data_IF_562735591902
#
_entry.id   IF_562735591902
#
_cell.length_a   1.000
_cell.length_b   1.000
_cell.length_c   1.000
_cell.angle_alpha   90.00
_cell.angle_beta   90.00
_cell.angle_gamma   90.00
#
_symmetry.space_group_name_H-M   'P 1'
#
loop_
_entity.id
_entity.type
_entity.pdbx_description
1 polymer ?
#
# COMPACT_ATOMS: atom_id res chain seq x y z
N UNK A 1 81.88 -36.29 32.25
CA UNK A 1 83.25 -34.49 31.79
C UNK A 1 82.55 -33.70 30.64
N UNK A 2 82.19 -32.59 30.92
CA UNK A 2 82.64 -31.72 30.43
C UNK A 2 81.40 -31.85 29.12
N UNK A 3 80.77 -30.76 28.21
CA UNK A 3 80.37 -29.41 29.10
C UNK A 3 79.33 -28.81 28.08
N UNK A 4 78.30 -28.34 28.10
CA UNK A 4 77.19 -27.37 27.45
C UNK A 4 77.73 -26.17 26.79
N UNK A 5 77.36 -25.81 25.00
CA UNK A 5 77.77 -24.65 24.66
C UNK A 5 75.84 -24.46 24.08
N UNK A 6 75.64 -23.42 24.28
CA UNK A 6 73.84 -22.89 23.96
C UNK A 6 74.04 -22.60 22.40
N UNK A 7 72.75 -22.95 21.76
CA UNK A 7 72.10 -21.51 21.38
C UNK A 7 70.38 -21.54 21.55
N UNK A 8 70.48 -21.07 22.58
CA UNK A 8 69.31 -20.42 22.84
C UNK A 8 68.69 -19.21 21.71
N UNK A 9 67.99 -19.12 20.45
CA UNK A 9 67.40 -18.40 19.58
C UNK A 9 65.93 -18.36 19.77
N UNK A 10 65.40 -17.15 20.18
CA UNK A 10 63.81 -17.29 20.56
C UNK A 10 63.12 -17.00 19.58
N UNK A 11 63.28 -16.61 18.70
CA UNK A 11 62.76 -15.90 17.31
C UNK A 11 62.25 -17.02 16.24
N UNK A 12 62.40 -18.35 16.40
CA UNK A 12 62.41 -19.82 15.15
C UNK A 12 61.35 -20.38 15.77
N UNK A 13 60.91 -20.22 17.39
CA UNK A 13 59.72 -21.47 17.94
C UNK A 13 58.05 -20.22 17.61
N UNK A 14 58.83 -19.07 17.39
CA UNK A 14 57.01 -18.74 16.78
C UNK A 14 56.85 -18.61 15.74
N UNK A 15 57.69 -19.09 14.36
CA UNK A 15 57.10 -19.64 12.84
C UNK A 15 56.72 -20.54 12.83
N UNK A 16 56.62 -21.48 13.71
CA UNK A 16 56.65 -22.98 13.31
C UNK A 16 55.55 -23.17 13.79
N UNK A 17 54.32 -22.50 14.70
CA UNK A 17 53.38 -22.44 15.63
C UNK A 17 52.60 -21.72 14.39
N UNK A 18 53.06 -20.58 13.64
CA UNK A 18 52.07 -19.99 13.14
C UNK A 18 51.58 -20.86 11.72
N UNK A 19 52.52 -21.76 11.34
CA UNK A 19 52.32 -22.86 9.93
C UNK A 19 51.58 -23.34 10.15
N UNK A 20 51.56 -24.20 11.47
CA UNK A 20 50.96 -25.22 11.40
C UNK A 20 49.28 -25.00 12.18
N UNK A 21 48.89 -23.30 12.20
CA UNK A 21 47.80 -23.12 12.57
C UNK A 21 47.44 -22.06 11.10
N UNK A 22 48.44 -21.65 10.61
CA UNK A 22 48.02 -20.97 9.70
C UNK A 22 47.27 -22.42 8.32
N UNK A 23 47.82 -23.70 8.27
CA UNK A 23 47.76 -24.64 7.59
C UNK A 23 46.21 -25.11 8.01
N UNK A 24 46.00 -25.25 9.72
CA UNK A 24 44.56 -25.98 10.21
C UNK A 24 43.41 -24.54 9.59
N UNK A 25 43.88 -23.23 9.99
CA UNK A 25 42.60 -22.16 9.42
C UNK A 25 42.12 -22.33 8.06
N UNK A 26 43.52 -22.65 7.05
CA UNK A 26 43.32 -23.16 5.69
C UNK A 26 42.37 -24.51 5.30
N UNK A 27 42.82 -24.90 6.32
CA UNK A 27 41.85 -26.95 5.89
C UNK A 27 40.25 -26.25 6.89
N UNK A 28 40.53 -25.43 7.50
CA UNK A 28 38.71 -25.21 8.47
C UNK A 28 38.09 -24.53 7.23
N UNK A 29 39.04 -23.46 6.27
CA UNK A 29 38.39 -22.45 5.70
C UNK A 29 37.78 -22.83 4.58
N UNK A 30 38.42 -23.98 4.13
CA UNK A 30 38.51 -24.68 2.64
C UNK A 30 37.00 -25.85 3.33
N UNK A 31 37.16 -26.48 4.14
CA UNK A 31 35.89 -27.15 4.75
C UNK A 31 34.86 -26.23 4.77
N UNK A 32 34.59 -24.93 5.51
CA UNK A 32 33.94 -24.43 5.39
C UNK A 32 33.34 -23.83 3.97
N UNK A 33 33.98 -23.63 3.14
CA UNK A 33 33.67 -23.27 2.05
C UNK A 33 33.21 -24.16 0.67
N UNK A 34 33.35 -26.17 1.31
CA UNK A 34 32.61 -27.24 0.89
C UNK A 34 31.54 -27.17 1.63
N UNK A 35 31.54 -26.46 2.70
CA UNK A 35 29.96 -27.02 3.38
C UNK A 35 29.12 -25.55 3.20
N UNK A 36 29.90 -24.61 2.98
CA UNK A 36 29.18 -22.78 2.31
C UNK A 36 28.34 -23.14 0.64
N UNK A 37 29.35 -24.06 0.07
CA UNK A 37 29.68 -24.41 -1.38
C UNK A 37 28.52 -25.58 -1.57
N UNK A 38 27.26 -25.10 -1.29
CA UNK A 38 25.98 -25.60 -2.18
C UNK A 38 24.57 -25.63 -1.11
N UNK A 39 24.73 -23.99 -1.66
CA UNK A 39 23.04 -23.05 -1.38
C UNK A 39 23.20 -22.29 -2.85
N UNK A 40 23.18 -23.26 -3.80
CA UNK A 40 23.05 -23.18 -5.40
C UNK A 40 22.16 -21.45 -4.77
N UNK A 41 22.45 -20.50 -5.39
CA UNK A 41 21.75 -18.98 -5.33
C UNK A 41 21.01 -19.19 -7.08
N UNK A 42 20.40 -20.26 -6.94
CA UNK A 42 19.56 -20.16 -7.77
C UNK A 42 18.00 -19.80 -7.22
N UNK A 43 17.62 -18.00 -6.75
CA UNK A 43 16.90 -17.88 -7.15
C UNK A 43 16.69 -18.38 -8.70
N UNK A 44 15.39 -19.01 -8.86
CA UNK A 44 15.23 -19.15 -10.08
C UNK A 44 14.65 -17.76 -10.17
N UNK A 45 14.90 -17.46 -11.63
CA UNK A 45 14.66 -16.63 -12.78
C UNK A 45 13.01 -17.24 -12.56
N UNK A 46 12.25 -17.35 -11.93
CA UNK A 46 11.13 -16.63 -12.18
C UNK A 46 11.08 -14.88 -12.57
N UNK A 47 11.36 -14.64 -13.64
CA UNK A 47 11.17 -13.84 -14.65
C UNK A 47 9.44 -13.58 -14.45
N UNK A 48 8.86 -12.97 -13.64
CA UNK A 48 7.65 -12.82 -14.21
C UNK A 48 7.76 -12.12 -15.69
N UNK A 49 7.58 -12.95 -16.46
CA UNK A 49 6.92 -12.11 -17.76
C UNK A 49 5.76 -11.66 -17.66
N UNK A 50 5.83 -10.59 -16.89
CA UNK A 50 5.36 -9.64 -18.04
C UNK A 50 5.19 -9.94 -19.03
N UNK A 51 4.39 -10.31 -19.79
CA UNK A 51 4.26 -10.25 -21.29
C UNK A 51 4.36 -8.52 -21.96
N UNK A 52 5.30 -8.53 -22.10
CA UNK A 52 6.10 -6.80 -22.57
C UNK A 52 5.25 -6.51 -24.18
N UNK A 53 4.73 -7.27 -24.61
CA UNK A 53 3.60 -7.36 -25.49
C UNK A 53 1.64 -7.09 -25.34
N UNK A 54 1.56 -7.03 -24.14
CA UNK A 54 0.22 -6.65 -23.67
C UNK A 54 -0.28 -5.17 -22.94
N UNK A 55 0.67 -4.05 -22.85
CA UNK A 55 0.48 -3.19 -21.89
C UNK A 55 0.07 -2.22 -23.35
N UNK A 56 -0.70 -2.17 -24.15
CA UNK A 56 -1.55 -1.07 -25.03
C UNK A 56 -2.03 -0.72 -24.36
N UNK A 57 -2.17 0.29 -23.63
CA UNK A 57 -2.81 1.60 -23.30
C UNK A 57 -4.38 1.59 -23.80
N UNK A 58 -5.15 0.72 -23.49
CA UNK A 58 -6.74 0.85 -23.58
C UNK A 58 -7.32 2.25 -24.11
N UNK A 59 -7.56 2.56 -25.16
CA UNK A 59 -7.92 4.22 -25.07
C UNK A 59 -9.54 3.87 -26.15
N UNK A 60 -10.42 4.56 -25.46
CA UNK A 60 -11.85 4.47 -25.68
C UNK A 60 -12.05 5.44 -27.05
N UNK A 61 -12.96 5.23 -27.76
CA UNK A 61 -13.31 5.11 -28.86
C UNK A 61 -13.33 7.09 -29.05
N UNK A 62 -12.82 7.99 -28.58
CA UNK A 62 -12.69 9.32 -28.55
C UNK A 62 -11.37 9.90 -28.44
N UNK A 63 -10.24 8.57 -28.28
CA UNK A 63 -8.43 8.72 -27.87
C UNK A 63 -8.83 8.75 -26.15
N UNK A 64 -9.38 9.16 -25.20
CA UNK A 64 -9.00 9.12 -23.93
C UNK A 64 -8.12 8.28 -23.39
N UNK A 65 -7.45 7.81 -22.67
CA UNK A 65 -6.86 6.95 -22.14
C UNK A 65 -7.44 6.15 -21.21
N UNK A 66 -8.05 4.76 -21.02
CA UNK A 66 -8.80 4.17 -20.01
C UNK A 66 -7.57 3.46 -19.16
N UNK A 67 -7.53 3.67 -17.94
CA UNK A 67 -6.42 3.20 -16.83
C UNK A 67 -6.29 1.58 -16.76
N UNK A 68 -5.24 1.86 -16.48
CA UNK A 68 -4.55 0.07 -16.38
C UNK A 68 -5.59 -0.64 -15.08
N UNK A 69 -6.40 -1.34 -15.46
CA UNK A 69 -6.65 -2.53 -14.23
C UNK A 69 -6.28 -3.65 -13.99
N UNK A 70 -5.13 -3.83 -12.65
CA UNK A 70 -4.63 -5.14 -12.41
C UNK A 70 -5.55 -5.99 -11.44
N UNK A 71 -5.42 -7.37 -11.57
CA UNK A 71 -5.85 -8.31 -10.40
C UNK A 71 -4.55 -9.26 -10.12
N UNK A 72 -4.09 -9.66 -9.12
CA UNK A 72 -3.55 -10.58 -8.58
C UNK A 72 -3.90 -12.08 -8.78
N UNK A 73 -4.14 -13.00 -9.48
CA UNK A 73 -4.23 -14.08 -9.50
C UNK A 73 -3.50 -15.64 -9.85
N UNK A 74 -3.56 -16.50 -9.37
CA UNK A 74 -2.46 -17.35 -9.83
C UNK A 74 -1.20 -16.97 -9.49
N UNK A 75 -0.87 -16.52 -8.37
CA UNK A 75 0.95 -16.04 -8.29
C UNK A 75 1.22 -15.02 -9.52
N UNK A 76 0.69 -14.04 -10.33
CA UNK A 76 0.68 -12.94 -11.19
C UNK A 76 -0.20 -12.28 -11.60
N UNK A 77 0.21 -10.81 -11.95
CA UNK A 77 -0.58 -9.60 -12.13
C UNK A 77 -1.19 -10.29 -13.69
N UNK A 78 -2.47 -9.68 -13.65
CA UNK A 78 -3.23 -9.59 -15.04
C UNK A 78 -3.78 -8.45 -14.99
N UNK A 79 -4.07 -8.12 -16.51
CA UNK A 79 -5.14 -7.27 -16.61
C UNK A 79 -6.82 -7.42 -16.66
N UNK A 80 -7.36 -6.53 -16.02
CA UNK A 80 -9.08 -7.06 -15.44
C UNK A 80 -9.67 -6.17 -17.01
N UNK A 81 -11.04 -6.69 -16.89
CA UNK A 81 -11.97 -5.97 -17.60
C UNK A 81 -12.79 -5.35 -16.97
N UNK A 82 -12.40 -4.48 -15.43
CA UNK A 82 -13.21 -3.98 -14.77
C UNK A 82 -13.57 -2.36 -15.76
N UNK A 83 -12.10 -1.79 -16.38
CA UNK A 83 -12.04 -0.74 -16.90
C UNK A 83 -12.63 -0.52 -18.04
N UNK A 84 -13.79 0.09 -18.26
CA UNK A 84 -14.94 0.20 -19.73
C UNK A 84 -14.53 1.90 -20.03
N UNK A 85 -14.83 1.91 -21.14
CA UNK A 85 -14.58 3.32 -21.66
C UNK A 85 -16.17 4.11 -20.57
N UNK A 86 -15.64 5.56 -20.20
CA UNK A 86 -16.82 5.54 -19.37
C UNK A 86 -18.59 6.26 -20.15
N UNK A 87 -18.29 6.06 -21.14
CA UNK A 87 -19.80 6.05 -21.95
C UNK A 87 -20.51 4.40 -21.75
N UNK A 88 -20.08 3.38 -21.12
CA UNK A 88 -20.60 2.68 -20.69
C UNK A 88 -21.77 2.94 -19.50
N UNK A 89 -20.89 3.51 -18.61
CA UNK A 89 -21.49 3.78 -17.03
C UNK A 89 -22.34 5.59 -17.39
N UNK A 90 -22.29 6.31 -18.06
CA UNK A 90 -22.38 7.49 -17.92
C UNK A 90 -24.37 7.42 -18.13
N UNK A 91 -24.94 6.48 -18.67
CA UNK A 91 -26.28 6.47 -18.54
C UNK A 91 -27.00 5.44 -17.41
N UNK A 92 -25.87 5.02 -16.74
CA UNK A 92 -26.24 3.75 -15.64
C UNK A 92 -26.71 4.54 -14.06
N UNK A 93 -27.96 4.89 -13.65
CA UNK A 93 -28.44 5.31 -12.25
C UNK A 93 -27.20 4.82 -11.58
N UNK A 94 -26.77 3.88 -11.29
CA UNK A 94 -25.89 3.55 -10.63
C UNK A 94 -24.17 4.17 -10.38
N UNK A 95 -24.13 4.72 -11.58
CA UNK A 95 -22.79 5.95 -12.17
C UNK A 95 -23.56 7.45 -11.75
N UNK A 96 -24.64 7.93 -10.67
CA UNK A 96 -24.16 9.56 -11.06
C UNK A 96 -22.85 10.20 -10.63
N UNK A 97 -22.72 10.86 -11.87
CA UNK A 97 -22.04 12.26 -11.79
C UNK A 97 -22.42 13.29 -11.36
N UNK A 98 -21.43 13.19 -9.97
CA UNK A 98 -21.36 14.67 -9.45
C UNK A 98 -19.93 15.79 -9.35
N UNK A 99 -20.54 17.02 -8.95
CA UNK A 99 -19.57 17.81 -8.60
C UNK A 99 -18.59 17.43 -7.27
N UNK A 100 -17.43 17.21 -7.79
CA UNK A 100 -15.97 16.88 -7.08
C UNK A 100 -15.28 18.51 -6.48
N UNK A 101 -15.02 18.96 -5.48
CA UNK A 101 -14.23 19.98 -5.38
C UNK A 101 -12.96 19.98 -3.99
N UNK A 102 -12.22 20.14 -4.54
CA UNK A 102 -10.73 19.92 -3.61
C UNK A 102 -9.65 20.94 -4.17
N UNK A 103 -8.79 21.25 -3.36
CA UNK A 103 -7.49 22.24 -3.68
C UNK A 103 -6.65 21.76 -4.98
N UNK A 104 -7.11 20.74 -5.57
CA UNK A 104 -6.98 20.55 -6.81
C UNK A 104 -7.73 21.18 -7.65
N UNK A 105 -8.74 21.80 -7.94
CA UNK A 105 -9.72 22.00 -8.71
C UNK A 105 -11.53 21.65 -8.14
N UNK A 106 -12.20 22.34 -8.87
CA UNK A 106 -13.69 21.34 -9.48
C UNK A 106 -14.03 21.10 -10.51
N UNK A 107 -14.42 19.07 -10.18
CA UNK A 107 -14.30 18.49 -11.43
C UNK A 107 -15.70 18.12 -11.50
N UNK A 108 -16.33 16.68 -11.96
CA UNK A 108 -16.92 16.32 -11.46
C UNK A 108 -16.24 14.97 -12.04
N UNK A 109 -16.77 13.76 -10.68
CA UNK A 109 -16.92 12.27 -10.88
C UNK A 109 -17.84 11.75 -10.65
N UNK A 110 -17.60 9.97 -11.06
CA UNK A 110 -18.94 9.02 -10.57
C UNK A 110 -18.60 8.82 -9.77
N UNK A 111 -19.70 8.81 -8.58
CA UNK A 111 -19.97 7.67 -7.61
C UNK A 111 -20.87 6.77 -7.30
N UNK A 112 -21.08 6.59 -5.97
CA UNK A 112 -22.13 5.24 -5.98
C UNK A 112 -23.46 6.63 -5.97
N UNK A 113 -24.33 5.73 -5.90
CA UNK A 113 -25.97 6.33 -5.74
C UNK A 113 -25.88 6.96 -4.59
N UNK A 114 -26.34 8.26 -4.88
CA UNK A 114 -27.10 9.27 -3.65
C UNK A 114 -27.33 8.72 -2.26
N UNK A 115 -28.05 7.30 -2.37
CA UNK A 115 -28.32 6.68 -0.82
C UNK A 115 -27.17 6.12 -0.37
N UNK A 116 -26.05 6.53 -0.69
CA UNK A 116 -24.57 5.78 -0.28
C UNK A 116 -23.50 6.97 0.53
N UNK A 117 -23.64 6.69 2.24
CA UNK A 117 -23.15 7.61 2.72
C UNK A 117 -22.16 8.63 2.55
N UNK A 118 -21.13 8.00 1.68
CA UNK A 118 -19.78 8.70 1.38
C UNK A 118 -20.56 9.71 -0.04
N UNK A 119 -20.94 8.99 -0.76
CA UNK A 119 -21.43 9.87 -2.38
C UNK A 119 -22.68 11.25 -1.78
N UNK A 120 -23.70 10.52 -0.75
CA UNK A 120 -24.38 11.78 -0.43
C UNK A 120 -23.73 12.69 0.16
N UNK A 121 -22.51 13.09 0.98
CA UNK A 121 -21.57 13.72 1.22
C UNK A 121 -20.86 14.46 0.44
N UNK A 122 -19.94 13.62 -0.60
CA UNK A 122 -20.03 14.51 -1.44
C UNK A 122 -20.62 15.55 -2.84
N UNK A 123 -22.35 14.62 -3.21
CA UNK A 123 -22.82 15.49 -3.89
C UNK A 123 -23.33 16.41 -3.08
N UNK A 124 -23.71 16.96 -1.67
CA UNK A 124 -23.91 17.86 -0.83
C UNK A 124 -22.90 19.19 -0.61
N UNK A 125 -21.21 18.64 -0.32
CA UNK A 125 -20.41 19.46 0.28
C UNK A 125 -19.31 19.50 -0.73
N UNK A 126 -19.53 18.61 -1.92
CA UNK A 126 -18.24 18.46 -3.07
C UNK A 126 -17.06 17.72 -2.32
N UNK A 127 -16.94 17.18 -1.37
CA UNK A 127 -15.83 16.07 -0.99
C UNK A 127 -16.17 15.75 0.48
N UNK A 128 -15.73 14.17 0.90
CA UNK A 128 -15.72 13.93 2.09
C UNK A 128 -14.47 13.46 2.68
N UNK A 129 -14.02 14.09 3.80
CA UNK A 129 -12.80 14.00 4.96
C UNK A 129 -11.96 14.96 3.90
N UNK A 130 -12.14 15.95 3.51
CA UNK A 130 -11.58 17.51 3.25
C UNK A 130 -10.28 17.35 3.58
N UNK A 131 -10.19 17.54 5.19
CA UNK A 131 -9.09 17.69 5.91
C UNK A 131 -8.10 16.78 5.50
N UNK A 132 -7.90 15.85 5.50
CA UNK A 132 -7.25 14.44 4.55
C UNK A 132 -7.18 14.28 2.90
N UNK A 133 -8.01 14.80 2.33
CA UNK A 133 -7.44 15.47 0.99
C UNK A 133 -6.38 16.53 0.95
N UNK A 134 -7.13 17.27 1.80
CA UNK A 134 -5.62 18.40 1.40
C UNK A 134 -4.70 18.43 2.41
N UNK A 135 -4.66 17.31 3.52
CA UNK A 135 -3.18 17.01 3.81
C UNK A 135 -2.68 16.11 2.76
N UNK A 136 -2.94 15.15 2.19
CA UNK A 136 -2.07 14.70 1.06
C UNK A 136 -1.97 15.41 -0.18
N UNK A 137 -2.95 16.30 -0.33
CA UNK A 137 -2.10 17.43 -1.72
C UNK A 137 -1.38 18.28 -1.66
N UNK A 138 -1.33 18.92 0.32
CA UNK A 138 -0.20 19.52 0.77
C UNK A 138 1.41 18.94 0.07
N UNK A 139 1.11 17.24 0.65
CA UNK A 139 2.45 16.54 0.89
C UNK A 139 2.99 16.24 -0.46
N UNK A 140 1.91 15.89 -1.44
CA UNK A 140 2.24 15.99 -3.06
C UNK A 140 2.77 17.21 -3.18
N UNK A 141 2.76 18.34 -2.84
CA UNK A 141 2.72 19.95 -3.49
C UNK A 141 4.26 20.28 -3.23
N UNK A 142 4.84 19.33 -1.95
CA UNK A 142 6.44 19.68 -1.26
C UNK A 142 7.48 19.11 -2.33
N UNK A 143 7.31 18.59 -2.82
CA UNK A 143 8.35 17.76 -4.06
C UNK A 143 7.00 17.03 -5.45
N UNK A 144 7.46 17.67 -6.45
CA UNK A 144 6.64 17.36 -7.70
C UNK A 144 7.39 15.55 -7.89
N UNK A 145 8.36 15.06 -7.70
CA UNK A 145 8.27 14.03 -7.84
C UNK A 145 7.56 12.69 -6.68
N UNK A 146 6.95 13.14 -5.87
CA UNK A 146 5.96 12.47 -4.91
C UNK A 146 5.04 11.86 -5.73
N UNK A 147 5.01 10.36 -5.98
CA UNK A 147 3.66 10.04 -6.30
C UNK A 147 2.87 9.70 -4.74
N UNK A 148 1.82 9.22 -5.44
CA UNK A 148 0.62 8.69 -4.23
C UNK A 148 0.55 7.31 -4.51
N UNK A 149 0.16 6.39 -3.39
CA UNK A 149 -0.18 4.92 -3.21
C UNK A 149 -1.62 5.70 -2.46
N UNK A 150 -2.86 5.04 -2.94
CA UNK A 150 -4.41 4.87 -2.37
C UNK A 150 -4.54 3.86 -2.36
N UNK A 151 -4.61 3.67 -0.99
CA UNK A 151 -5.24 2.03 -0.70
C UNK A 151 -6.57 2.35 0.59
N UNK A 152 -7.44 1.24 -0.50
CA UNK A 152 -8.89 2.15 -0.18
C UNK A 152 -9.53 3.15 -0.57
N UNK A 153 -9.13 3.34 -1.90
CA UNK A 153 -9.60 4.55 -2.83
C UNK A 153 -11.46 4.84 -2.59
N UNK A 154 -11.95 3.73 -2.51
CA UNK A 154 -13.32 4.09 -2.23
C UNK A 154 -13.39 4.51 -4.01
N UNK A 155 -14.80 5.54 -3.84
CA UNK A 155 -15.04 6.57 -5.33
C UNK A 155 -14.02 7.56 -5.95
N UNK A 156 -12.75 7.24 -4.80
CA UNK A 156 -11.69 7.81 -5.62
C UNK A 156 -10.99 9.29 -5.47
N UNK A 157 -11.69 10.24 -4.25
CA UNK A 157 -11.52 11.46 -3.95
C UNK A 157 -9.92 11.65 -3.95
N UNK A 158 -9.44 10.91 -3.31
CA UNK A 158 -7.61 11.28 -3.32
C UNK A 158 -6.73 11.10 -4.44
N UNK A 159 -7.23 9.31 -4.99
CA UNK A 159 -6.49 9.88 -6.27
C UNK A 159 -6.75 10.26 -7.34
N UNK A 160 -7.84 10.79 -7.44
CA UNK A 160 -8.33 12.01 -8.85
C UNK A 160 -7.54 13.24 -8.28
N UNK A 161 -7.78 13.42 -6.79
CA UNK A 161 -7.14 14.52 -6.51
C UNK A 161 -5.86 14.93 -7.25
N UNK A 162 -5.18 13.94 -6.52
CA UNK A 162 -3.60 13.73 -6.89
C UNK A 162 -3.22 13.84 -8.54
N UNK A 163 -3.99 13.32 -9.07
CA UNK A 163 -3.93 12.83 -10.94
C UNK A 163 -4.03 13.98 -11.09
N UNK A 164 -4.66 15.34 -11.07
CA UNK A 164 -5.42 16.60 -10.97
C UNK A 164 -4.17 17.53 -10.98
N UNK A 165 -3.35 16.94 -10.09
CA UNK A 165 -2.20 18.47 -9.60
C UNK A 165 -0.80 17.71 -10.50
N UNK A 166 -1.18 16.55 -11.17
CA UNK A 166 0.00 16.01 -11.81
C UNK A 166 0.95 14.59 -11.25
N UNK A 167 0.33 14.01 -10.30
CA UNK A 167 0.89 12.69 -9.66
C UNK A 167 0.53 11.75 -10.64
N UNK A 168 1.55 10.38 -10.57
CA UNK A 168 0.87 9.34 -10.91
C UNK A 168 0.61 8.66 -9.53
N UNK A 169 -0.68 7.52 -9.62
CA UNK A 169 -1.17 6.93 -8.64
C UNK A 169 -1.40 5.59 -9.16
N UNK A 170 -0.82 4.87 -7.77
CA UNK A 170 -1.25 3.45 -8.07
C UNK A 170 -2.78 3.58 -6.84
N UNK A 171 -3.82 3.29 -7.11
CA UNK A 171 -5.33 3.42 -6.20
C UNK A 171 -5.90 1.52 -6.35
N UNK A 172 -6.24 1.44 -4.85
CA UNK A 172 -6.09 -0.29 -4.82
C UNK A 172 -7.56 0.23 -3.91
N UNK A 173 -8.34 -1.43 -4.44
CA UNK A 173 -9.43 -1.34 -3.58
C UNK A 173 -9.64 -2.89 -3.71
N UNK A 174 -10.64 -3.68 -2.81
CA UNK A 174 -11.34 -4.45 -2.35
C UNK A 174 -12.37 -4.92 -3.43
N UNK A 175 -13.41 -3.43 -3.44
CA UNK A 175 -14.57 -3.61 -4.08
C UNK A 175 -14.67 -3.22 -4.98
N UNK A 176 -15.16 -4.26 -6.26
CA UNK A 176 -14.90 -3.91 -7.89
C UNK A 176 -15.85 -2.87 -8.38
N UNK A 177 -16.86 -2.71 -7.57
CA UNK A 177 -17.69 -1.14 -7.63
C UNK A 177 -16.68 0.02 -7.30
N UNK A 178 -15.92 0.16 -6.90
CA UNK A 178 -15.06 1.01 -5.83
C UNK A 178 -14.16 1.37 -7.42
N UNK A 179 -13.43 -0.20 -8.03
CA UNK A 179 -12.71 0.28 -8.77
C UNK A 179 -13.43 0.91 -10.21
N UNK A 180 -14.33 0.28 -10.51
CA UNK A 180 -15.08 0.97 -11.87
C UNK A 180 -15.68 2.38 -11.57
N UNK A 181 -15.98 2.64 -10.62
CA UNK A 181 -15.95 4.14 -10.52
C UNK A 181 -15.01 5.01 -10.68
N UNK A 182 -13.77 4.72 -9.56
CA UNK A 182 -12.57 5.41 -10.19
C UNK A 182 -12.28 5.18 -11.77
N UNK A 183 -12.30 4.16 -12.42
CA UNK A 183 -12.26 4.19 -13.62
C UNK A 183 -12.89 4.65 -14.47
N UNK A 184 -14.07 5.00 -14.00
CA UNK A 184 -15.13 6.06 -14.97
C UNK A 184 -14.91 7.44 -14.71
N UNK A 185 -14.40 7.95 -13.78
CA UNK A 185 -14.19 8.93 -13.40
C UNK A 185 -12.82 9.19 -14.17
N UNK A 186 -11.30 8.17 -13.99
CA UNK A 186 -10.33 8.85 -14.63
C UNK A 186 -10.58 8.90 -15.87
N UNK A 187 -11.19 7.77 -16.51
CA UNK A 187 -10.96 7.97 -18.06
C UNK A 187 -12.10 9.36 -18.58
N UNK A 188 -12.93 9.82 -18.14
CA UNK A 188 -13.29 11.14 -18.45
C UNK A 188 -12.96 12.19 -18.20
N UNK A 189 -11.93 12.52 -17.24
CA UNK A 189 -11.52 13.24 -16.74
C UNK A 189 -10.14 13.29 -17.91
N UNK A 190 -9.80 12.24 -18.43
CA UNK A 190 -8.77 12.18 -19.61
C UNK A 190 -7.56 11.53 -18.73
N UNK A 191 -7.29 11.09 -17.04
CA UNK A 191 -6.76 10.90 -16.18
C UNK A 191 -5.47 9.16 -16.01
N UNK A 192 -6.54 8.32 -17.35
CA UNK A 192 -6.19 7.05 -17.07
C UNK A 192 -4.65 7.10 -17.47
N UNK A 193 -3.80 7.81 -18.32
CA UNK A 193 -2.03 7.81 -17.98
C UNK A 193 -1.90 7.72 -16.70
N UNK A 194 -2.35 8.05 -15.74
CA UNK A 194 -1.47 8.36 -14.59
C UNK A 194 -1.90 7.73 -13.46
N UNK A 195 -3.33 7.24 -13.27
CA UNK A 195 -3.78 5.88 -12.29
C UNK A 195 -3.83 4.60 -13.03
N UNK A 196 -2.80 3.94 -12.22
CA UNK A 196 -2.76 2.37 -12.15
C UNK A 196 -4.21 1.79 -11.15
N UNK A 197 -5.00 1.12 -11.23
CA UNK A 197 -5.96 0.66 -10.51
C UNK A 197 -6.13 -0.70 -10.06
N UNK A 198 -5.64 -1.52 -8.90
CA UNK A 198 -5.76 -2.92 -8.56
C UNK A 198 -6.81 -2.93 -7.98
N UNK A 199 -7.15 -3.81 -8.33
CA UNK A 199 -8.23 -4.92 -7.31
C UNK A 199 -7.83 -6.28 -7.38
N UNK A 200 -8.03 -6.01 -5.60
CA UNK A 200 -7.42 -7.50 -4.87
C UNK A 200 -7.28 -5.92 -3.37
N UNK A 201 -7.71 -7.51 -2.70
CA UNK A 201 -7.75 -7.05 -1.21
C UNK A 201 -5.97 -6.87 -0.36
N UNK A 202 -5.90 -5.71 0.14
CA UNK A 202 -4.12 -5.64 0.74
C UNK A 202 -4.36 -6.36 2.05
N UNK A 203 -3.59 -7.29 2.74
CA UNK A 203 -2.89 -8.14 3.63
C UNK A 203 -1.46 -8.43 3.82
N UNK A 204 -1.26 -8.59 5.07
CA UNK A 204 -0.34 -9.73 5.45
C UNK A 204 0.66 -10.59 4.46
N UNK A 205 -0.28 -11.00 3.84
CA UNK A 205 -0.02 -12.47 2.70
C UNK A 205 -0.91 -12.43 1.85
N UNK A 206 -0.53 -12.91 0.74
CA UNK A 206 -1.25 -13.80 -0.50
C UNK A 206 -2.12 -14.36 -0.12
N UNK A 207 -3.46 -14.82 -0.65
CA UNK A 207 -4.67 -15.68 -0.37
C UNK A 207 -5.46 -15.45 -1.05
N UNK A 208 -6.43 -16.52 -0.60
CA UNK A 208 -8.19 -16.13 -0.89
C UNK A 208 -8.54 -15.63 0.94
N UNK A 209 -9.40 -14.11 0.83
CA UNK A 209 -9.88 -13.62 2.18
C UNK A 209 -11.30 -13.47 1.45
N UNK A 210 -11.89 -13.25 2.66
CA UNK A 210 -13.15 -13.28 2.93
C UNK A 210 -13.50 -11.54 3.26
N UNK A 211 -14.21 -10.94 2.75
CA UNK A 211 -14.29 -9.30 3.23
C UNK A 211 -16.04 -9.16 3.28
N UNK A 212 -16.40 -8.34 3.97
CA UNK A 212 -17.52 -8.08 4.18
C UNK A 212 -17.97 -6.61 3.84
N UNK A 213 -19.22 -5.97 2.70
CA UNK A 213 -19.60 -4.71 3.31
C UNK A 213 -20.86 -4.67 3.05
N UNK A 214 -21.25 -3.21 3.08
CA UNK A 214 -22.80 -3.33 3.07
C UNK A 214 -23.45 -3.71 1.49
N UNK A 215 -24.61 -4.69 1.51
CA UNK A 215 -25.42 -5.08 0.56
C UNK A 215 -26.36 -3.79 0.35
N UNK A 216 -26.58 -3.05 1.43
CA UNK A 216 -27.33 -1.96 1.33
C UNK A 216 -26.70 -1.05 0.40
N UNK A 217 -27.91 -0.14 0.12
CA UNK A 217 -27.64 1.12 -1.08
C UNK A 217 -26.73 2.33 0.25
N UNK A 218 -26.66 1.96 1.33
CA UNK A 218 -26.50 3.47 2.18
C UNK A 218 -25.16 3.54 2.91
N UNK A 219 -24.33 2.34 2.53
CA UNK A 219 -23.04 2.21 3.05
C UNK A 219 -22.16 1.55 2.04
N UNK A 220 -21.50 2.15 0.97
CA UNK A 220 -20.47 1.10 -0.14
C UNK A 220 -19.22 1.61 0.38
N UNK A 221 -19.22 2.64 1.60
CA UNK A 221 -17.92 2.79 1.84
C UNK A 221 -16.93 1.70 3.06
N UNK A 222 -18.04 1.17 3.77
CA UNK A 222 -17.57 0.46 4.92
C UNK A 222 -17.48 -0.97 4.04
N UNK A 223 -16.00 -1.44 3.80
CA UNK A 223 -15.12 -2.32 3.52
C UNK A 223 -14.40 -3.20 4.83
N UNK A 224 -15.11 -3.95 5.12
CA UNK A 224 -14.20 -4.60 6.35
C UNK A 224 -13.52 -6.03 5.84
N UNK A 225 -12.47 -6.53 5.97
CA UNK A 225 -11.89 -7.93 5.98
C UNK A 225 -11.95 -8.79 6.94
N UNK A 226 -12.97 -9.82 6.77
CA UNK A 226 -12.94 -10.96 7.82
C UNK A 226 -11.55 -11.69 8.76
N UNK A 227 -11.03 -10.36 9.21
CA UNK A 227 -9.97 -10.78 10.32
C UNK A 227 -10.06 -10.41 11.43
N UNK A 228 -9.77 -11.76 12.38
CA UNK A 228 -9.59 -11.57 13.78
C UNK A 228 -10.77 -11.99 14.44
N UNK A 229 -12.08 -12.30 14.07
CA UNK A 229 -13.22 -12.46 14.72
C UNK A 229 -13.91 -11.19 15.22
N UNK A 230 -13.28 -10.14 14.69
CA UNK A 230 -13.56 -8.35 15.11
C UNK A 230 -15.41 -8.47 15.09
N UNK A 231 -15.56 -8.91 14.05
CA UNK A 231 -16.78 -9.25 13.19
C UNK A 231 -17.92 -10.12 14.36
N UNK A 232 -18.25 -10.60 15.18
CA UNK A 232 -18.71 -10.97 15.71
C UNK A 232 -18.66 -10.28 17.49
N UNK A 233 -17.94 -9.67 17.94
CA UNK A 233 -18.18 -8.37 18.41
C UNK A 233 -18.52 -6.98 18.08
N UNK A 234 -18.24 -7.05 16.72
CA UNK A 234 -19.30 -5.76 16.32
C UNK A 234 -20.60 -5.89 16.32
N UNK A 235 -20.96 -7.56 15.36
CA UNK A 235 -22.56 -7.52 15.79
C UNK A 235 -23.20 -7.11 16.68
N UNK A 236 -22.72 -7.39 18.25
CA UNK A 236 -23.41 -7.40 19.62
C UNK A 236 -23.71 -5.72 19.68
N UNK A 237 -22.41 -4.96 19.14
CA UNK A 237 -22.55 -3.02 19.91
C UNK A 237 -23.34 -2.87 18.52
N UNK A 238 -23.23 -2.77 17.42
CA UNK A 238 -24.05 -2.23 16.03
C UNK A 238 -26.14 -2.60 16.18
N UNK A 239 -26.49 -3.56 16.43
CA UNK A 239 -27.47 -4.31 16.85
C UNK A 239 -28.47 -3.99 15.25
N UNK A 240 -27.85 -3.74 14.29
CA UNK A 240 -27.90 -3.22 12.76
C UNK A 240 -28.19 -4.50 11.62
N UNK A 241 -29.18 -4.06 11.06
CA UNK A 241 -30.10 -4.47 9.66
C UNK A 241 -28.88 -3.93 8.57
N UNK A 242 -27.61 -4.33 8.91
CA UNK A 242 -27.16 -4.14 6.92
C UNK A 242 -27.69 -5.69 6.97
N UNK A 243 -28.20 -5.59 5.49
CA UNK A 243 -27.58 -6.82 4.97
C UNK A 243 -26.51 -6.81 3.93
N UNK A 244 -25.49 -7.67 4.48
CA UNK A 244 -23.91 -7.57 4.11
C UNK A 244 -23.82 -8.90 3.09
N UNK A 245 -23.24 -7.92 2.29
CA UNK A 245 -22.69 -9.37 1.02
C UNK A 245 -20.87 -9.83 1.63
N UNK A 246 -20.92 -11.13 2.14
CA UNK A 246 -19.37 -11.50 2.22
C UNK A 246 -18.86 -11.91 0.57
N UNK A 247 -18.08 -11.46 0.11
CA UNK A 247 -17.42 -11.63 -0.88
C UNK A 247 -15.89 -12.43 -0.99
N UNK A 248 -15.48 -13.52 -1.47
CA UNK A 248 -14.30 -13.37 -1.21
C UNK A 248 -13.12 -12.93 -2.50
N UNK A 249 -12.30 -12.97 -1.94
CA UNK A 249 -11.30 -12.28 -3.06
C UNK A 249 -9.89 -12.60 -2.87
N UNK A 250 -8.97 -12.46 -4.14
CA UNK A 250 -7.61 -12.48 -3.62
C UNK A 250 -6.95 -11.65 -2.92
N UNK A 251 -6.42 -11.61 -1.88
CA UNK A 251 -5.19 -10.95 -1.08
C UNK A 251 -3.94 -10.43 -1.86
N UNK A 252 -3.40 -9.72 -1.51
CA UNK A 252 -2.02 -9.20 -1.89
C UNK A 252 -0.92 -8.43 -0.82
N UNK A 253 0.46 -8.26 -1.03
CA UNK A 253 0.80 -7.36 -0.03
C UNK A 253 1.60 -6.42 -0.96
N UNK A 254 1.78 -5.63 0.01
CA UNK A 254 2.55 -3.76 -0.95
C UNK A 254 3.91 -4.52 -1.26
N UNK A 255 4.55 -5.33 -0.97
CA UNK A 255 6.02 -5.88 -1.48
C UNK A 255 5.32 -6.83 -3.08
N UNK A 256 4.23 -7.47 -3.16
CA UNK A 256 3.73 -7.87 -4.60
C UNK A 256 3.81 -6.85 -5.62
N UNK A 257 3.33 -5.38 -5.30
CA UNK A 257 3.40 -4.55 -6.21
C UNK A 257 4.72 -3.95 -6.64
N UNK A 258 5.83 -4.40 -6.71
CA UNK A 258 7.07 -4.55 -7.19
C UNK A 258 7.11 -5.52 -8.12
N UNK A 259 5.85 -6.14 -8.66
CA UNK A 259 5.91 -7.16 -9.78
C UNK A 259 5.36 -6.45 -10.79
N UNK A 260 4.64 -5.24 -10.88
CA UNK A 260 3.96 -4.28 -11.77
C UNK A 260 5.13 -3.14 -11.93
N UNK A 261 5.21 -3.06 -13.47
CA UNK A 261 6.30 -1.67 -13.99
C UNK A 261 6.00 -0.40 -13.91
N UNK A 262 4.76 -0.19 -13.01
CA UNK A 262 4.33 1.27 -12.85
C UNK A 262 5.29 1.61 -11.70
N UNK A 263 5.44 0.65 -10.72
CA UNK A 263 6.06 1.31 -9.27
C UNK A 263 7.09 1.73 -9.50
N UNK A 264 8.17 0.41 -10.41
CA UNK A 264 9.64 1.26 -10.65
C UNK A 264 9.28 2.30 -10.90
N UNK A 265 8.85 3.38 -11.51
CA UNK A 265 8.51 4.61 -11.81
C UNK A 265 8.51 5.52 -10.68
N UNK A 266 8.44 4.87 -9.12
CA UNK A 266 8.03 5.91 -7.73
C UNK A 266 8.96 5.84 -7.55
N UNK A 267 9.79 6.77 -7.07
CA UNK A 267 11.39 6.95 -6.02
C UNK A 267 10.63 7.21 -5.00
N UNK A 268 9.72 8.36 -4.47
CA UNK A 268 9.14 8.68 -3.28
C UNK A 268 8.33 8.88 -3.66
N UNK A 269 6.85 8.47 -2.29
CA UNK A 269 6.14 7.90 -2.21
C UNK A 269 5.48 8.75 -0.96
N UNK A 270 3.80 9.09 -1.34
CA UNK A 270 2.81 9.29 0.04
C UNK A 270 2.07 8.49 -0.37
N UNK A 271 1.73 7.83 1.36
CA UNK A 271 0.55 6.28 1.21
C UNK A 271 -0.17 7.11 2.22
N UNK A 272 -1.56 7.13 1.36
CA UNK A 272 -2.86 7.08 2.50
C UNK A 272 -3.28 5.60 2.49
N UNK A 273 -3.88 5.16 3.59
CA UNK A 273 -4.48 3.80 4.12
C UNK A 273 -6.17 3.93 4.82
N UNK A 274 -6.60 3.67 4.06
CA UNK A 274 -7.94 3.80 5.20
C UNK A 274 -8.84 2.26 4.33
N UNK A 275 -8.51 1.18 5.19
CA UNK A 275 -8.78 -0.35 4.65
C UNK A 275 -9.89 -0.78 6.01
N UNK A 276 -10.59 0.46 7.40
CA UNK A 276 -11.47 0.01 7.42
C UNK A 276 -10.68 -1.32 9.32
N UNK A 277 -9.41 -0.56 9.44
CA UNK A 277 -9.14 -1.50 10.81
C UNK A 277 -8.08 -2.80 10.04
N UNK A 278 -8.21 -3.04 9.04
CA UNK A 278 -7.13 -3.85 8.37
C UNK A 278 -5.82 -3.05 8.31
N UNK A 279 -5.29 -1.82 8.29
CA UNK A 279 -4.34 -1.12 8.31
C UNK A 279 -2.81 -1.94 8.72
N UNK A 280 -3.00 -2.13 9.81
CA UNK A 280 -1.75 -2.94 10.65
C UNK A 280 -1.78 -4.32 9.85
N UNK A 281 -2.61 -4.82 9.02
CA UNK A 281 -2.36 -6.15 8.12
C UNK A 281 -1.41 -5.41 6.67
N UNK A 282 -1.93 -4.49 6.27
CA UNK A 282 -1.15 -3.88 5.40
C UNK A 282 -0.21 -3.32 5.61
N UNK A 283 0.29 -3.13 7.06
CA UNK A 283 1.54 -2.63 6.87
C UNK A 283 2.84 -3.95 7.20
N UNK A 284 2.26 -4.80 8.18
CA UNK A 284 2.90 -6.33 8.08
C UNK A 284 3.62 -6.79 6.22
N UNK A 285 2.43 -6.46 5.49
CA UNK A 285 2.95 -6.57 4.21
C UNK A 285 3.75 -6.00 3.25
N UNK A 286 4.27 -5.11 3.80
CA UNK A 286 4.88 -3.72 3.80
C UNK A 286 6.62 -4.05 3.63
N UNK A 287 7.14 -5.29 4.23
CA UNK A 287 9.00 -4.95 4.95
C UNK A 287 9.15 -4.75 3.66
N UNK A 288 9.19 -5.13 2.11
CA UNK A 288 10.51 -4.52 1.26
C UNK A 288 10.17 -3.24 1.05
N UNK A 289 8.87 -2.98 0.38
CA UNK A 289 8.08 -1.63 0.25
C UNK A 289 9.13 -0.63 0.95
N UNK A 290 9.28 -0.83 2.66
CA UNK A 290 9.64 0.41 2.71
C UNK A 290 11.44 0.46 3.27
N UNK A 291 11.62 -0.76 2.35
CA UNK A 291 13.18 -0.77 2.42
C UNK A 291 13.51 -0.18 0.90
N UNK A 292 12.52 -0.78 -0.30
CA UNK A 292 12.92 -0.02 -1.46
C UNK A 292 12.66 1.39 -1.85
N UNK A 293 12.03 1.91 -1.59
CA UNK A 293 11.05 3.43 -1.74
C UNK A 293 11.48 3.99 -0.69
N UNK A 294 11.32 5.68 -1.17
CA UNK A 294 11.80 6.62 -0.06
C UNK A 294 10.19 6.73 0.18
N UNK A 295 9.63 6.73 1.46
CA UNK A 295 8.01 6.70 1.47
C UNK A 295 8.34 8.39 2.38
N UNK A 296 7.75 9.17 1.69
CA UNK A 296 7.68 10.80 2.48
C UNK A 296 6.72 10.56 3.58
N UNK A 297 5.66 10.58 3.44
CA UNK A 297 4.65 9.65 4.75
C UNK A 297 3.47 8.98 3.95
N UNK A 298 2.96 9.09 5.59
CA UNK A 298 1.73 7.90 5.92
C UNK A 298 0.69 8.61 6.35
N UNK A 299 -0.60 8.89 5.83
CA UNK A 299 -1.90 9.10 6.42
C UNK A 299 -2.66 7.80 6.59
N UNK A 300 -2.71 7.69 7.87
CA UNK A 300 -4.24 6.37 7.98
C UNK A 300 -5.37 6.41 9.12
N UNK A 301 -6.04 6.02 8.58
CA UNK A 301 -7.06 6.07 9.81
C UNK A 301 -6.85 5.15 10.90
N UNK A 302 -6.87 5.73 12.23
CA UNK A 302 -6.26 5.62 13.13
C UNK A 302 -7.54 5.26 14.32
N UNK A 303 -8.80 5.48 13.89
CA UNK A 303 -10.26 5.36 15.14
C UNK A 303 -10.63 4.09 15.10
N UNK A 304 -9.91 3.15 14.13
CA UNK A 304 -10.32 1.10 14.20
C UNK A 304 -9.01 0.69 15.31
N UNK A 305 -8.18 1.45 16.16
CA UNK A 305 -7.01 0.81 16.12
C UNK A 305 -6.91 1.28 17.61
N UNK A 306 -7.61 2.71 18.47
CA UNK A 306 -7.98 2.84 19.85
C UNK A 306 -8.12 1.90 20.44
N UNK A 307 -7.01 1.29 21.77
CA UNK A 307 -7.26 0.57 22.62
C UNK A 307 -7.28 -0.65 22.09
N UNK A 308 -6.37 -1.43 20.64
CA UNK A 308 -6.27 -2.50 20.15
C UNK A 308 -5.27 -2.81 20.08
N UNK A 309 -4.72 -4.31 20.62
CA UNK A 309 -3.21 -5.00 19.64
C UNK A 309 -2.70 -4.22 18.27
N UNK A 310 -3.60 -3.98 17.54
CA UNK A 310 -3.41 -3.34 15.95
C UNK A 310 -2.43 -2.07 16.08
N UNK A 311 -3.27 -1.11 16.94
CA UNK A 311 -2.18 0.12 17.60
C UNK A 311 -0.97 -0.39 18.04
N UNK A 312 -0.12 -1.46 18.63
CA UNK A 312 0.83 -1.61 19.06
C UNK A 312 1.80 -2.32 17.81
N UNK A 313 0.97 -3.21 17.17
CA UNK A 313 2.04 -3.37 15.78
C UNK A 313 1.91 -2.23 15.10
N UNK A 314 1.16 -1.40 14.76
CA UNK A 314 1.51 -0.55 13.85
C UNK A 314 2.29 0.51 14.67
N UNK A 315 2.38 0.94 15.83
CA UNK A 315 3.54 1.79 16.41
C UNK A 315 4.51 1.49 16.55
N UNK A 316 5.27 -0.04 16.50
CA UNK A 316 6.30 -0.96 16.46
C UNK A 316 6.52 -0.72 14.95
N UNK A 317 5.98 -1.27 14.26
CA UNK A 317 6.38 -0.11 12.42
C UNK A 317 7.07 0.43 12.59
N UNK A 318 6.04 1.38 12.51
CA UNK A 318 6.21 3.09 12.14
C UNK A 318 7.80 3.02 12.77
N UNK A 319 7.57 2.92 14.42
CA UNK A 319 8.95 3.32 15.13
C UNK A 319 10.29 2.33 14.09
N UNK A 320 10.37 1.31 13.57
CA UNK A 320 11.31 0.41 12.74
C UNK A 320 11.67 1.05 11.75
N UNK A 321 10.80 1.86 10.98
CA UNK A 321 11.08 2.50 10.13
C UNK A 321 11.21 4.02 9.98
N UNK A 322 11.38 4.49 11.38
CA UNK A 322 11.69 5.48 11.80
C UNK A 322 10.86 6.86 10.74
N UNK A 323 9.51 6.67 11.74
CA UNK A 323 8.47 7.54 11.38
C UNK A 323 7.70 7.83 13.06
N UNK A 324 7.35 9.11 13.08
CA UNK A 324 6.83 9.96 14.43
C UNK A 324 5.13 10.01 13.73
N UNK A 325 4.40 9.82 14.82
CA UNK A 325 3.04 9.94 14.67
C UNK A 325 2.95 11.83 14.44
N UNK A 326 1.89 12.22 13.97
CA UNK A 326 1.56 14.08 13.90
C UNK A 326 0.12 13.54 13.90
N UNK A 327 -0.53 15.18 14.92
CA UNK A 327 -2.24 14.78 14.48
C UNK A 327 -1.74 16.06 13.14
N UNK A 328 -2.91 16.18 12.19
CA UNK A 328 -2.77 17.36 11.34
C UNK A 328 -3.79 18.02 10.89
N UNK A 329 -3.92 19.50 10.32
CA UNK A 329 -4.87 20.31 9.25
C UNK A 329 -3.77 20.48 8.36
N UNK A 330 -5.09 21.06 7.29
CA UNK A 330 -4.43 20.96 5.98
C UNK A 330 -2.92 21.32 5.63
N UNK A 331 -2.51 22.45 6.58
CA UNK A 331 -0.83 22.14 6.00
C UNK A 331 -0.46 22.19 7.65
N UNK A 332 -0.77 22.05 8.26
CA UNK A 332 0.25 22.05 9.94
C UNK A 332 -0.37 20.87 10.74
N UNK A 333 1.03 20.41 10.97
CA UNK A 333 1.40 19.35 12.41
C UNK A 333 1.68 19.49 14.05
N UNK A 334 1.20 18.66 14.62
CA UNK A 334 1.86 18.84 15.55
C UNK A 334 2.21 17.23 16.54
N UNK A 335 3.15 16.99 16.60
CA UNK A 335 3.80 15.65 17.10
C UNK A 335 2.59 14.99 18.22
N UNK A 336 2.72 13.86 18.02
CA UNK A 336 2.07 12.88 19.06
C UNK A 336 2.52 12.23 19.75
N UNK A 337 3.84 11.96 19.68
CA UNK A 337 4.66 10.69 20.17
C UNK A 337 5.03 11.25 22.26
N UNK A 338 4.07 12.38 22.59
CA UNK A 338 4.31 12.45 24.04
C UNK A 338 3.02 12.23 24.38
N UNK A 339 2.30 11.91 23.22
CA UNK A 339 0.34 12.05 23.85
C UNK A 339 0.03 10.06 23.64
N UNK A 340 -0.89 9.78 24.69
CA UNK A 340 -1.04 8.75 24.77
C UNK A 340 -2.28 8.17 23.55
N UNK A 341 -1.79 6.93 22.87
CA UNK A 341 -2.66 6.65 21.29
C UNK A 341 -3.93 6.67 21.18
N UNK A 342 -4.35 6.64 22.75
CA UNK A 342 -6.00 6.01 22.75
C UNK A 342 -6.83 7.77 22.71
N UNK A 343 -5.66 8.52 22.36
CA UNK A 343 -6.36 10.18 22.39
C UNK A 343 -5.95 10.79 21.13
N UNK A 344 -5.29 10.06 20.41
CA UNK A 344 -5.21 10.66 18.91
C UNK A 344 -5.79 11.13 17.86
N UNK A 345 -6.33 11.45 16.88
CA UNK A 345 -7.30 12.13 16.42
C UNK A 345 -7.77 10.75 15.13
N UNK A 346 -8.82 11.28 14.80
CA UNK A 346 -9.42 9.93 13.27
C UNK A 346 -8.23 9.53 12.62
N UNK A 347 -7.61 10.59 11.84
CA UNK A 347 -6.50 10.22 10.93
C UNK A 347 -5.10 10.75 11.72
N UNK A 348 -4.05 9.86 11.63
CA UNK A 348 -2.72 10.03 12.16
C UNK A 348 -1.67 10.00 11.20
N UNK A 349 -1.25 11.10 10.99
CA UNK A 349 -0.34 11.59 9.76
C UNK A 349 1.36 10.42 10.65
N UNK A 350 1.57 10.24 9.89
CA UNK A 350 3.26 9.60 9.93
C UNK A 350 4.44 10.06 9.30
N UNK A 351 5.40 10.86 9.22
CA UNK A 351 6.52 11.53 8.69
C UNK A 351 7.68 10.77 8.79
N UNK A 352 8.44 10.92 8.29
CA UNK A 352 10.04 10.13 8.78
C UNK A 352 11.02 11.33 9.45
N UNK A 353 11.59 10.53 10.62
CA UNK A 353 12.92 11.22 11.59
C UNK A 353 14.31 11.47 10.64
#
# INVERSE_FOLDING_TARGET
MKTLRNFNNPQLKGICTSLILCNILLWTINQILQLVGSHDTRLTDTSVKTTSEELRRKQDPQGSIIPDDLTFVDNRWKLSNLCKPYKTFSNDSKFPLIRYTSNAGSVKIFTHSLGDGISSIISRAGAFEVKTINRVLYELQKDKNINLIDIGTNVGQHCIAAALIGRDVIAMDAAESNIEHVCASANYLNLGSRITLIHNILSDSNGKRKFRYSASKSDYGSIHVDSDGIWEKMKKQYNTYFSLKTVEENSVTLDDLFLIPQIHKFKKVFIKIDVEGHEHRVLLGAKEFFKRLEVQGIVMEWAWHVKRQSSEIIKTLMAEWKFKPYKFFSTTESDLSSVHSDKWPQDVLWLPI
#
